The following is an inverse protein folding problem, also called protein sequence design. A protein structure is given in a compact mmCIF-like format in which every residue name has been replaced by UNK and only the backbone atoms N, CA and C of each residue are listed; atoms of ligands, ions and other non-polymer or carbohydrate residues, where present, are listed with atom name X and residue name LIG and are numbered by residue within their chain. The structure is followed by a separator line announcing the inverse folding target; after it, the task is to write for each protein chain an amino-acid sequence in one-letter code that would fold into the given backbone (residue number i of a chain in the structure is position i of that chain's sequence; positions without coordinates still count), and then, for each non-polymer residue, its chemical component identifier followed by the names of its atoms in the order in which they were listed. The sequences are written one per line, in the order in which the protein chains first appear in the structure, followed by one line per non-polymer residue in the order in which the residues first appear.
data_IF_890768848236
#
_entry.id   IF_890768848236
#
_cell.length_a   1.000
_cell.length_b   1.000
_cell.length_c   1.000
_cell.angle_alpha   90.00
_cell.angle_beta   90.00
_cell.angle_gamma   90.00
#
_symmetry.space_group_name_H-M   'P 1'
#
loop_
_entity.id
_entity.type
_entity.pdbx_description
1 polymer ?
#
# COMPACT_ATOMS: atom_id res chain seq x y z
N UNK A 1 -15.64 -24.93 9.21
CA UNK A 1 -15.51 -23.81 7.93
C UNK A 1 -14.11 -23.84 7.20
N UNK A 2 -13.88 -24.36 6.53
CA UNK A 2 -12.45 -24.21 5.82
C UNK A 2 -12.44 -23.04 4.78
N UNK A 3 -11.98 -21.75 4.84
CA UNK A 3 -12.13 -20.87 4.14
C UNK A 3 -10.70 -20.67 3.24
N UNK A 4 -10.96 -21.24 1.90
CA UNK A 4 -9.49 -21.92 0.87
C UNK A 4 -9.74 -20.64 0.88
N UNK A 5 -8.28 -19.97 0.51
CA UNK A 5 -8.14 -18.85 0.31
C UNK A 5 -7.05 -19.24 -0.91
N UNK A 6 -7.51 -18.46 -1.93
CA UNK A 6 -7.00 -18.45 -3.34
C UNK A 6 -5.87 -17.28 -3.21
N UNK A 7 -4.73 -17.99 -3.79
CA UNK A 7 -2.93 -17.20 -3.51
C UNK A 7 -3.31 -16.07 -5.00
N UNK A 8 -4.17 -16.70 -5.97
CA UNK A 8 -3.82 -15.54 -6.84
C UNK A 8 -4.72 -13.97 -6.71
N UNK A 9 -5.74 -14.19 -6.27
CA UNK A 9 -6.18 -13.08 -5.59
C UNK A 9 -5.79 -12.75 -4.77
N UNK A 10 -4.87 -13.29 -3.62
CA UNK A 10 -4.33 -12.08 -2.75
C UNK A 10 -2.92 -11.31 -3.69
N UNK A 11 -2.40 -11.81 -4.50
CA UNK A 11 -1.74 -11.26 -5.56
C UNK A 11 -2.07 -10.20 -5.96
N UNK A 12 -3.35 -10.32 -6.54
CA UNK A 12 -4.20 -9.30 -7.21
C UNK A 12 -4.39 -8.44 -6.21
N UNK A 13 -4.71 -8.69 -5.22
CA UNK A 13 -5.25 -7.70 -4.04
C UNK A 13 -4.21 -6.93 -3.70
N UNK A 14 -2.45 -7.57 -3.60
CA UNK A 14 -1.57 -6.85 -3.44
C UNK A 14 -1.34 -5.74 -4.25
N UNK A 15 -1.26 -6.11 -5.52
CA UNK A 15 -1.16 -5.40 -6.80
C UNK A 15 -1.91 -4.36 -6.94
N UNK A 16 -2.71 -4.40 -6.81
CA UNK A 16 -4.08 -3.12 -6.19
C UNK A 16 -3.82 -2.29 -4.92
N UNK A 17 -3.49 -2.69 -4.03
CA UNK A 17 -2.82 -1.67 -3.34
C UNK A 17 -1.37 -0.81 -3.72
N UNK A 18 -0.70 -1.68 -4.23
CA UNK A 18 0.63 -0.88 -4.88
C UNK A 18 0.35 0.15 -5.37
N UNK A 19 -0.48 -0.16 -6.69
CA UNK A 19 -1.55 1.01 -7.52
C UNK A 19 -2.01 2.34 -6.81
N UNK A 20 -2.79 2.01 -5.65
CA UNK A 20 -3.16 2.72 -4.77
C UNK A 20 -2.07 3.67 -4.05
N UNK A 21 -1.16 3.11 -3.73
CA UNK A 21 0.36 3.33 -3.25
C UNK A 21 0.68 4.65 -4.05
N UNK A 22 1.00 4.16 -5.35
CA UNK A 22 1.45 5.03 -6.68
C UNK A 22 0.58 6.27 -6.63
N UNK A 23 -0.93 5.97 -7.07
CA UNK A 23 -1.83 6.84 -6.91
C UNK A 23 -1.59 8.02 -5.89
N UNK A 24 -1.91 7.62 -4.73
CA UNK A 24 -1.54 8.47 -3.37
C UNK A 24 0.01 9.53 -3.39
N UNK A 25 0.97 9.00 -3.76
CA UNK A 25 2.40 9.62 -4.31
C UNK A 25 1.96 10.42 -4.79
N UNK A 26 1.28 10.25 -6.35
CA UNK A 26 1.28 11.41 -7.26
C UNK A 26 0.50 12.58 -7.08
N UNK A 27 -0.29 12.15 -6.06
CA UNK A 27 -1.63 13.04 -5.45
C UNK A 27 -0.90 14.03 -5.10
N UNK A 28 -0.22 13.44 -3.80
CA UNK A 28 0.75 14.22 -2.71
C UNK A 28 1.58 14.54 -3.41
N UNK A 29 2.62 15.07 -4.31
CA UNK A 29 3.63 15.40 -5.37
C UNK A 29 3.28 16.63 -5.73
N UNK A 30 1.75 16.55 -6.29
CA UNK A 30 1.17 17.38 -7.01
C UNK A 30 0.25 18.43 -6.15
N UNK A 31 0.09 18.12 -4.67
CA UNK A 31 -0.81 18.97 -3.80
C UNK A 31 -0.03 19.72 -2.97
N UNK A 32 1.94 19.13 -2.51
CA UNK A 32 3.16 19.70 -2.11
C UNK A 32 3.13 21.36 -3.17
N UNK A 33 3.36 20.68 -4.55
CA UNK A 33 4.13 21.67 -5.11
C UNK A 33 2.97 22.99 -5.50
N UNK A 34 1.65 22.57 -5.49
CA UNK A 34 0.48 23.33 -5.38
C UNK A 34 0.48 24.25 -4.29
N UNK A 35 0.97 23.73 -2.99
CA UNK A 35 0.42 24.44 -1.89
C UNK A 35 1.15 25.50 -1.51
N UNK A 36 2.47 24.68 -1.88
CA UNK A 36 4.02 25.63 -1.53
C UNK A 36 3.99 27.06 -3.02
N UNK A 37 3.39 26.72 -3.98
CA UNK A 37 3.22 27.56 -5.23
C UNK A 37 2.20 28.79 -4.67
N UNK A 38 1.17 28.43 -4.31
CA UNK A 38 -0.04 28.82 -3.82
C UNK A 38 0.38 30.01 -2.46
N UNK A 39 1.39 29.69 -1.67
CA UNK A 39 1.87 30.15 -0.36
C UNK A 39 2.94 31.13 -0.96
N UNK A 40 3.78 30.96 -2.16
CA UNK A 40 4.58 32.36 -2.49
C UNK A 40 4.00 33.66 -2.79
N UNK A 41 2.69 33.13 -3.72
CA UNK A 41 1.62 34.28 -4.15
C UNK A 41 0.91 35.25 -3.21
N UNK A 42 0.24 34.61 -1.90
CA UNK A 42 -0.32 35.10 -0.85
C UNK A 42 0.66 35.97 -0.20
N UNK A 43 0.16 37.19 -0.18
CA UNK A 43 1.27 38.06 1.02
C UNK A 43 0.48 38.42 2.41
N UNK A 44 0.96 37.75 2.89
CA UNK A 44 1.02 37.67 4.61
C UNK A 44 1.45 36.48 5.76
N UNK A 45 2.04 37.29 6.35
CA UNK A 45 2.89 36.13 7.49
C UNK A 45 2.00 35.23 7.86
N UNK A 46 1.02 35.63 8.15
CA UNK A 46 -0.41 34.18 8.84
C UNK A 46 -0.74 33.40 7.79
N UNK A 47 -1.28 34.36 6.67
CA UNK A 47 -1.79 33.15 5.83
C UNK A 47 -1.03 32.02 5.32
N UNK A 48 0.65 32.33 5.21
CA UNK A 48 1.64 32.09 5.27
C UNK A 48 1.82 30.70 5.76
N UNK A 49 1.67 31.21 7.09
CA UNK A 49 2.13 29.97 7.89
C UNK A 49 1.21 29.36 8.31
N UNK A 50 -0.09 29.27 8.30
CA UNK A 50 -1.20 28.17 7.93
C UNK A 50 -1.56 27.50 6.71
N UNK A 51 -1.41 27.99 5.44
CA UNK A 51 -0.98 26.88 4.25
C UNK A 51 0.54 26.09 4.70
N UNK A 52 1.54 26.69 5.32
CA UNK A 52 2.49 25.74 5.69
C UNK A 52 2.30 24.76 6.51
N UNK A 53 1.54 25.01 7.75
CA UNK A 53 1.19 23.80 8.92
C UNK A 53 -0.08 23.18 7.92
N UNK A 54 -1.04 23.48 7.03
CA UNK A 54 -1.59 23.01 6.12
C UNK A 54 -1.06 21.26 5.43
N UNK A 55 0.04 21.96 4.58
CA UNK A 55 0.57 21.32 3.98
C UNK A 55 1.70 20.35 4.74
N UNK A 56 2.31 20.21 5.65
CA UNK A 56 2.75 19.47 6.66
C UNK A 56 2.12 18.78 7.31
N UNK A 57 0.38 18.78 7.62
CA UNK A 57 -0.30 18.49 8.09
C UNK A 57 -0.52 17.33 7.21
N UNK A 58 -1.45 17.95 5.74
CA UNK A 58 -1.36 16.64 4.44
C UNK A 58 -0.46 15.64 4.59
N UNK A 59 1.06 15.93 4.24
CA UNK A 59 1.91 15.04 4.07
C UNK A 59 2.39 14.05 4.91
N UNK A 60 2.16 14.29 6.49
CA UNK A 60 2.00 13.73 7.10
C UNK A 60 1.05 12.59 7.49
N UNK A 61 0.02 13.24 7.03
CA UNK A 61 -1.56 12.44 6.66
C UNK A 61 -1.25 11.19 6.07
N UNK A 62 -0.69 11.80 4.24
CA UNK A 62 -0.67 10.97 3.38
C UNK A 62 0.46 9.84 3.27
N UNK A 63 1.76 10.50 4.03
CA UNK A 63 2.84 9.41 4.30
C UNK A 63 2.55 8.10 5.44
N UNK A 64 1.72 8.04 6.17
CA UNK A 64 0.79 7.17 6.89
C UNK A 64 0.42 6.31 6.24
N UNK A 65 -0.54 7.07 5.46
CA UNK A 65 -1.86 5.94 4.14
C UNK A 65 -0.77 5.21 3.44
N UNK A 66 0.24 6.07 3.01
CA UNK A 66 0.91 5.03 1.99
C UNK A 66 1.63 4.30 2.61
N UNK A 67 2.47 4.40 4.32
CA UNK A 67 3.14 3.23 4.91
C UNK A 67 2.26 1.96 5.01
N UNK A 68 0.76 2.45 5.63
CA UNK A 68 -0.34 1.47 5.82
C UNK A 68 -0.21 0.41 4.61
N UNK A 69 -0.51 1.14 3.17
CA UNK A 69 -0.86 0.39 2.34
C UNK A 69 0.64 -0.41 1.84
N UNK A 70 1.61 -0.19 1.71
CA UNK A 70 3.11 -0.53 1.77
C UNK A 70 3.10 -2.29 3.01
N UNK A 71 2.55 -1.79 3.86
CA UNK A 71 2.53 -3.23 4.62
C UNK A 71 1.48 -4.10 4.20
N UNK A 72 0.08 -3.54 3.98
CA UNK A 72 -1.06 -4.11 3.43
C UNK A 72 -0.37 -5.28 2.64
N UNK A 73 0.17 -4.64 1.30
CA UNK A 73 0.53 -5.15 -0.18
C UNK A 73 1.68 -6.32 0.54
N UNK A 74 2.52 -5.87 1.52
CA UNK A 74 3.73 -7.29 1.36
C UNK A 74 2.68 -7.83 2.20
N UNK A 75 1.98 -7.80 3.14
CA UNK A 75 1.24 -8.99 3.82
C UNK A 75 0.57 -9.99 3.12
N UNK A 76 -0.16 -9.41 2.09
CA UNK A 76 -0.93 -9.85 1.15
C UNK A 76 0.16 -10.53 0.18
N UNK A 77 1.35 -10.67 -0.45
CA UNK A 77 2.03 -11.10 -0.99
C UNK A 77 3.02 -12.23 -0.53
N UNK A 78 3.28 -11.83 0.58
CA UNK A 78 3.69 -13.13 2.17
C UNK A 78 3.05 -14.52 2.29
N UNK A 79 1.08 -13.85 2.19
CA UNK A 79 0.12 -14.85 2.75
C UNK A 79 -0.30 -15.40 1.32
N UNK A 80 0.12 -14.74 -0.28
CA UNK A 80 0.16 -15.68 -1.34
C UNK A 80 1.29 -16.60 -1.17
N UNK A 81 2.31 -16.33 -0.91
CA UNK A 81 3.81 -17.29 -0.85
C UNK A 81 3.64 -18.37 0.14
N UNK A 82 3.12 -18.10 1.40
CA UNK A 82 2.41 -18.94 2.23
C UNK A 82 1.54 -20.33 1.65
N UNK A 83 0.47 -19.73 1.49
CA UNK A 83 -0.50 -20.29 0.88
C UNK A 83 -0.01 -21.60 -0.26
N UNK A 84 0.64 -21.19 -1.21
CA UNK A 84 1.35 -21.74 -2.12
C UNK A 84 2.90 -22.95 -1.55
N UNK A 85 3.35 -22.38 -1.14
CA UNK A 85 4.07 -23.33 -0.07
C UNK A 85 3.49 -24.55 0.43
N UNK A 86 2.62 -23.96 1.32
CA UNK A 86 1.30 -25.07 1.76
C UNK A 86 0.83 -26.36 1.19
N UNK A 87 0.32 -25.40 -0.26
CA UNK A 87 -0.13 -26.70 -1.28
C UNK A 87 0.68 -27.56 -1.84
N UNK A 88 2.18 -26.66 -1.90
CA UNK A 88 3.39 -27.55 -2.68
C UNK A 88 3.65 -28.77 -2.06
N UNK A 89 3.91 -28.91 -0.23
CA UNK A 89 4.21 -29.70 0.70
C UNK A 89 3.05 -30.46 0.82
N UNK A 90 1.93 -29.83 0.94
CA UNK A 90 0.82 -31.06 0.99
C UNK A 90 0.84 -31.80 -0.68
N UNK A 91 0.98 -31.24 -1.70
CA UNK A 91 1.06 -32.19 -2.80
C UNK A 91 2.38 -33.15 -2.53
N UNK A 92 3.61 -32.97 -2.25
CA UNK A 92 4.56 -33.81 -2.21
C UNK A 92 4.34 -34.94 -0.87
N UNK A 93 3.09 -34.75 0.25
CA UNK A 93 2.89 -35.80 0.90
C UNK A 93 1.93 -36.60 0.47
N UNK A 94 0.81 -36.37 -0.83
CA UNK A 94 0.11 -36.95 -1.43
C UNK A 94 0.88 -37.84 -1.98
N UNK A 95 1.62 -37.44 -2.82
CA UNK A 95 2.88 -38.09 -4.39
C UNK A 95 3.55 -38.99 -3.74
N UNK A 96 4.29 -38.65 -1.97
CA UNK A 96 4.68 -39.87 -1.47
C UNK A 96 3.80 -41.01 -0.91
N UNK A 97 2.83 -40.89 -1.01
CA UNK A 97 1.66 -41.82 -0.49
C UNK A 97 1.24 -42.62 -1.35
N UNK A 98 1.15 -41.95 -2.48
CA UNK A 98 0.36 -42.72 -3.81
C UNK A 98 1.70 -43.67 -4.94
N UNK A 99 2.89 -43.93 -3.93
CA UNK A 99 4.11 -44.55 -4.42
C UNK A 99 4.23 -45.83 -3.78
N UNK A 100 3.24 -45.55 -2.69
CA UNK A 100 3.47 -47.65 -1.42
C UNK A 100 1.75 -48.08 -1.90
#
# INVERSE_FOLDING_TARGET
MSTRVDPAALLTASGAVDELGGTVRTHQTALESDTLGTGGAVPGFRTRHVLERLAYGWSDALNRHRDYLDELGTALADAATGYRRSDDDTAAEFRALDRY
#
